data_IF_754724781894
#
_entry.id   IF_754724781894
#
_cell.length_a   1.000
_cell.length_b   1.000
_cell.length_c   1.000
_cell.angle_alpha   90.00
_cell.angle_beta   90.00
_cell.angle_gamma   90.00
#
_symmetry.space_group_name_H-M   'P 1'
#
loop_
_entity.id
_entity.type
_entity.pdbx_description
1 polymer ?
#
# COMPACT_ATOMS: atom_id res chain seq x y z
N UNK A 1 23.20 9.87 8.46
CA UNK A 1 22.72 9.86 7.25
C UNK A 1 23.51 9.28 6.04
N UNK A 2 23.27 8.24 5.64
CA UNK A 2 23.97 8.04 4.29
C UNK A 2 23.04 8.22 3.41
N UNK A 3 23.37 9.21 2.30
CA UNK A 3 22.36 9.29 1.39
C UNK A 3 22.79 8.34 0.09
N UNK A 4 22.36 7.41 0.10
CA UNK A 4 22.22 6.12 -0.73
C UNK A 4 21.16 5.94 -0.88
N UNK A 5 20.95 5.91 -2.42
CA UNK A 5 19.49 5.56 -3.35
C UNK A 5 19.49 4.08 -3.32
N UNK A 6 20.44 3.40 -2.63
CA UNK A 6 20.05 1.77 -1.90
C UNK A 6 19.63 1.77 -0.73
N UNK A 7 19.88 2.63 0.29
CA UNK A 7 19.31 2.34 1.52
C UNK A 7 17.63 3.20 1.52
N UNK A 8 17.06 4.20 0.35
CA UNK A 8 15.78 4.81 0.09
C UNK A 8 15.08 3.61 -0.33
N UNK A 9 15.81 2.38 -1.15
CA UNK A 9 15.18 1.23 -1.66
C UNK A 9 14.86 -0.21 -0.83
N UNK A 10 15.75 0.44 0.19
CA UNK A 10 15.30 -0.94 1.31
C UNK A 10 14.33 -0.88 2.25
N UNK A 11 13.39 -2.27 2.14
CA UNK A 11 12.35 -2.12 2.95
C UNK A 11 12.30 -1.90 4.63
N UNK A 12 13.46 -1.89 4.87
CA UNK A 12 13.71 -1.49 6.82
C UNK A 12 13.97 -0.30 6.67
N UNK A 13 14.47 0.48 5.99
CA UNK A 13 13.92 2.78 5.81
C UNK A 13 12.53 3.02 6.21
N UNK A 14 11.54 1.93 5.54
CA UNK A 14 10.68 2.57 5.79
C UNK A 14 9.69 1.75 6.90
N UNK A 15 10.28 0.26 6.94
CA UNK A 15 10.11 -0.55 8.55
C UNK A 15 10.28 0.17 9.63
N UNK A 16 11.30 1.04 9.81
CA UNK A 16 11.28 1.97 10.94
C UNK A 16 10.41 2.88 11.31
N UNK A 17 9.43 3.24 10.51
CA UNK A 17 8.16 3.34 11.01
C UNK A 17 6.97 3.08 10.45
N UNK A 18 7.09 1.99 10.00
CA UNK A 18 5.61 1.01 8.98
C UNK A 18 5.74 -0.26 9.99
N UNK A 19 5.80 -0.36 11.20
CA UNK A 19 6.38 -1.39 12.11
C UNK A 19 4.98 -1.39 13.44
N UNK A 20 5.12 -2.70 14.17
CA UNK A 20 4.16 -2.96 15.39
C UNK A 20 2.75 -3.19 15.20
N UNK A 21 1.81 -3.16 16.66
CA UNK A 21 0.53 -3.67 16.26
C UNK A 21 -0.46 -2.43 15.31
N UNK A 22 -0.17 -1.75 15.53
CA UNK A 22 -0.89 -0.84 14.25
C UNK A 22 -1.15 -1.31 12.98
N UNK A 23 -0.10 -0.83 12.20
CA UNK A 23 0.51 -1.19 11.11
C UNK A 23 1.47 -1.88 10.68
N UNK A 24 1.50 -3.17 11.27
CA UNK A 24 2.90 -4.22 10.61
C UNK A 24 3.49 -4.15 9.63
N UNK A 25 3.22 -2.87 8.40
CA UNK A 25 3.60 -3.41 6.96
C UNK A 25 5.06 -3.90 7.29
N UNK A 26 5.88 -3.95 7.29
CA UNK A 26 7.39 -4.65 7.06
C UNK A 26 7.27 -5.72 7.56
N UNK A 27 6.79 -6.69 8.91
CA UNK A 27 6.45 -7.75 9.38
C UNK A 27 5.81 -8.50 8.22
N UNK A 28 4.52 -7.84 8.36
CA UNK A 28 3.79 -8.58 7.03
C UNK A 28 4.73 -9.09 5.63
N UNK A 29 5.35 -7.64 5.37
CA UNK A 29 6.02 -7.58 4.07
C UNK A 29 7.47 -8.61 3.93
N UNK A 30 7.95 -8.78 5.48
CA UNK A 30 9.02 -9.88 5.53
C UNK A 30 8.74 -11.43 5.50
N UNK A 31 7.43 -11.56 6.16
CA UNK A 31 6.52 -12.83 6.35
C UNK A 31 6.13 -13.02 4.79
N UNK A 32 5.64 -12.25 3.85
CA UNK A 32 5.86 -12.67 2.22
C UNK A 32 6.25 -12.99 1.29
N UNK A 33 5.84 -13.56 0.20
CA UNK A 33 6.40 -14.19 -0.50
C UNK A 33 7.34 -13.04 -1.72
N UNK A 34 6.76 -11.72 -1.71
CA UNK A 34 7.91 -10.80 -1.71
C UNK A 34 9.09 -10.38 -1.36
N UNK A 35 8.97 -10.34 0.20
CA UNK A 35 9.76 -10.55 1.24
C UNK A 35 11.34 -11.50 1.39
N UNK A 36 10.49 -12.52 0.78
CA UNK A 36 11.48 -13.62 1.26
C UNK A 36 11.96 -13.47 0.09
N UNK A 37 11.28 -13.51 -1.36
CA UNK A 37 12.81 -13.26 -2.55
C UNK A 37 13.14 -11.94 -2.79
N UNK A 38 13.17 -11.11 -1.78
CA UNK A 38 13.61 -9.78 -1.89
C UNK A 38 15.12 -10.10 -1.01
N UNK A 39 15.33 -10.89 -0.23
CA UNK A 39 16.13 -11.71 0.70
C UNK A 39 16.92 -12.35 0.15
N UNK A 40 15.92 -13.34 -0.68
CA UNK A 40 17.24 -14.03 -1.54
C UNK A 40 17.88 -13.35 -2.84
N UNK A 41 17.45 -12.52 -3.12
CA UNK A 41 17.97 -12.49 -4.30
C UNK A 41 18.15 -10.70 -4.31
N UNK A 42 18.68 -10.03 -3.19
CA UNK A 42 19.18 -8.58 -2.93
C UNK A 42 20.07 -8.66 -4.06
N UNK A 43 20.97 -9.18 -3.87
CA UNK A 43 22.37 -9.08 -5.18
C UNK A 43 22.12 -8.83 -6.19
N UNK A 44 21.24 -9.41 -6.73
CA UNK A 44 20.79 -8.97 -8.30
C UNK A 44 20.15 -8.23 -8.99
N UNK A 45 19.08 -7.24 -7.46
CA UNK A 45 18.17 -6.12 -8.05
C UNK A 45 19.21 -4.97 -8.09
N UNK A 46 20.42 -4.10 -8.25
CA UNK A 46 21.14 -3.22 -8.52
C UNK A 46 20.66 -2.25 -7.71
N UNK A 47 20.50 -2.45 -6.54
CA UNK A 47 19.53 -1.51 -5.42
C UNK A 47 20.48 0.01 -5.34
N UNK A 48 21.52 -0.29 -6.04
CA UNK A 48 22.38 1.00 -5.69
C UNK A 48 22.76 1.75 -7.11
N UNK A 49 21.93 1.14 -8.49
CA UNK A 49 21.96 1.54 -9.64
C UNK A 49 21.30 3.54 -10.08
N UNK A 50 21.67 4.33 -10.62
CA UNK A 50 20.95 5.44 -10.70
C UNK A 50 20.06 4.58 -11.92
N UNK A 51 19.76 4.17 -12.44
CA UNK A 51 18.25 3.72 -13.03
C UNK A 51 17.79 2.26 -12.52
N UNK A 52 16.79 2.85 -11.58
CA UNK A 52 16.09 1.32 -10.91
C UNK A 52 14.70 1.26 -11.24
N UNK A 53 13.91 0.56 -12.53
CA UNK A 53 12.85 0.25 -13.62
C UNK A 53 12.16 -1.04 -12.95
N UNK A 54 11.45 -1.35 -12.14
CA UNK A 54 10.92 -2.76 -12.03
C UNK A 54 10.52 -3.09 -13.74
N UNK A 55 10.81 -4.67 -13.86
CA UNK A 55 10.85 -4.99 -15.30
C UNK A 55 11.71 -5.15 -16.28
N UNK A 56 12.64 -3.68 -15.56
CA UNK A 56 13.41 -3.29 -16.80
C UNK A 56 15.10 -3.67 -16.73
N UNK A 57 15.32 -3.31 -14.65
CA UNK A 57 16.44 -3.25 -14.54
C UNK A 57 16.85 -4.26 -13.70
N UNK A 58 15.42 -4.65 -12.84
CA UNK A 58 15.27 -5.51 -12.46
C UNK A 58 13.82 -6.45 -12.18
N UNK A 59 14.01 -7.94 -11.40
CA UNK A 59 12.32 -8.33 -11.45
C UNK A 59 12.64 -9.53 -10.77
N UNK A 60 13.29 -9.62 -9.90
CA UNK A 60 13.31 -10.85 -8.88
C UNK A 60 12.30 -10.77 -7.22
N UNK A 61 11.94 -9.42 -7.37
CA UNK A 61 10.92 -8.86 -5.49
C UNK A 61 10.44 -7.18 -6.10
N UNK A 62 9.88 -6.90 -5.58
CA UNK A 62 9.50 -5.60 -5.41
C UNK A 62 9.56 -5.52 -3.62
N UNK A 63 9.86 -3.85 -3.63
CA UNK A 63 10.34 -3.78 -2.47
C UNK A 63 9.16 -2.38 -2.09
N UNK A 64 9.56 -1.57 -0.79
CA UNK A 64 8.29 -0.68 -0.28
C UNK A 64 8.49 0.50 -1.48
N UNK A 65 9.35 0.70 -1.80
CA UNK A 65 9.71 1.79 -2.74
C UNK A 65 9.59 1.28 -4.54
N UNK A 66 9.47 0.03 -4.36
CA UNK A 66 8.98 -0.25 -6.06
C UNK A 66 7.45 -0.16 -5.80
N UNK A 67 6.53 -0.71 -5.42
CA UNK A 67 5.45 0.03 -5.09
C UNK A 67 5.01 0.97 -4.95
N UNK A 68 5.15 1.99 -4.05
CA UNK A 68 5.44 3.50 -3.18
C UNK A 68 5.32 5.03 -4.47
N UNK A 69 7.00 4.39 -4.85
CA UNK A 69 7.38 5.52 -5.35
C UNK A 69 8.47 4.96 -6.45
N UNK A 70 9.08 4.46 -6.95
CA UNK A 70 9.86 4.15 -7.75
C UNK A 70 8.80 4.17 -9.30
N UNK A 71 10.51 4.52 -10.18
CA UNK A 71 9.63 4.68 -11.72
C UNK A 71 9.21 3.27 -11.86
N UNK A 72 8.31 2.89 -13.11
CA UNK A 72 8.10 1.97 -13.52
C UNK A 72 7.82 2.37 -14.98
N UNK A 73 7.92 1.16 -16.05
CA UNK A 73 7.60 1.45 -17.49
C UNK A 73 6.68 2.73 -17.96
N UNK A 74 5.66 2.79 -17.94
CA UNK A 74 4.56 3.62 -17.33
C UNK A 74 3.94 4.65 -16.22
N UNK A 75 4.99 4.98 -15.33
CA UNK A 75 4.85 5.28 -14.41
C UNK A 75 6.41 6.40 -14.14
N UNK A 76 5.81 7.65 -13.64
CA UNK A 76 7.33 8.49 -13.13
C UNK A 76 7.59 8.13 -12.06
N UNK A 77 9.18 7.72 -11.25
CA UNK A 77 9.62 8.51 -9.98
C UNK A 77 8.92 9.29 -9.46
N UNK A 78 8.37 9.47 -8.25
CA UNK A 78 7.58 10.33 -7.06
C UNK A 78 7.39 10.15 -5.84
N UNK A 79 7.83 11.04 -5.03
CA UNK A 79 8.13 10.96 -3.50
C UNK A 79 6.30 11.31 -2.90
N UNK A 80 5.45 10.99 -3.57
CA UNK A 80 3.85 11.21 -3.35
C UNK A 80 3.32 9.72 -3.15
N UNK A 81 3.52 9.09 -2.09
CA UNK A 81 3.66 7.77 -1.71
C UNK A 81 2.07 7.41 -1.79
N UNK A 82 0.95 8.31 -1.76
CA UNK A 82 -0.59 8.17 -1.79
C UNK A 82 -0.93 8.59 -2.84
N UNK A 83 -0.46 8.44 -4.38
CA UNK A 83 -0.65 8.08 -5.20
C UNK A 83 -0.60 7.03 -5.90
N UNK A 84 -0.70 5.91 -5.15
CA UNK A 84 -0.44 3.97 -5.31
C UNK A 84 -1.35 3.55 -4.20
N UNK A 85 -1.99 4.21 -3.13
CA UNK A 85 -2.37 3.98 -2.42
C UNK A 85 -3.74 2.87 -2.90
N UNK A 86 -3.61 1.67 -2.83
CA UNK A 86 -4.53 0.88 -3.68
C UNK A 86 -5.85 0.53 -3.02
N UNK A 87 -6.05 0.62 -1.50
CA UNK A 87 -7.39 0.20 -0.67
C UNK A 87 -8.44 1.75 -1.24
N UNK A 88 -9.76 1.15 -0.95
CA UNK A 88 -10.77 2.15 -1.05
C UNK A 88 -11.86 2.21 -0.29
N UNK A 89 -12.11 0.23 0.30
CA UNK A 89 -13.23 0.17 1.49
C UNK A 89 -12.35 0.27 2.98
N UNK A 90 -12.95 1.07 3.87
CA UNK A 90 -12.37 1.38 4.72
C UNK A 90 -13.41 1.09 5.94
N UNK A 91 -13.09 0.73 7.13
CA UNK A 91 -13.91 0.50 8.37
C UNK A 91 -15.16 1.60 8.40
N UNK A 92 -16.09 1.09 8.06
CA UNK A 92 -17.30 1.84 8.68
C UNK A 92 -17.26 3.21 9.72
N UNK A 93 -16.62 2.97 10.54
CA UNK A 93 -16.79 4.00 11.26
C UNK A 93 -15.68 4.87 11.13
N UNK A 94 -14.46 4.78 10.27
CA UNK A 94 -13.35 5.74 9.49
C UNK A 94 -14.09 6.89 9.01
N UNK A 95 -13.93 7.41 9.42
CA UNK A 95 -14.41 9.46 9.02
C UNK A 95 -13.30 10.02 8.46
N UNK A 96 -12.32 9.26 8.20
CA UNK A 96 -11.09 9.74 7.54
C UNK A 96 -10.98 9.44 5.90
N UNK A 97 -10.61 10.18 5.12
CA UNK A 97 -9.62 11.40 5.32
C UNK A 97 -10.39 13.04 5.17
N UNK A 98 -11.71 12.61 4.97
CA UNK A 98 -12.45 14.05 4.64
C UNK A 98 -12.23 14.71 6.38
N UNK A 99 -12.51 14.65 7.48
CA UNK A 99 -12.91 14.60 8.97
C UNK A 99 -11.31 15.11 8.92
N UNK A 100 -10.06 14.11 8.47
CA UNK A 100 -8.83 14.92 8.95
C UNK A 100 -8.26 15.69 8.41
N UNK A 101 -8.84 15.64 7.10
CA UNK A 101 -8.08 16.64 5.80
C UNK A 101 -8.42 17.84 6.17
N UNK A 102 -9.94 18.11 5.99
CA UNK A 102 -10.13 19.26 7.12
C UNK A 102 -9.80 19.98 8.04
N UNK A 103 -9.63 18.97 9.62
CA UNK A 103 -9.38 19.65 10.53
C UNK A 103 -7.87 19.87 10.07
N UNK A 104 -7.01 19.56 9.28
CA UNK A 104 -5.61 19.69 9.16
C UNK A 104 -5.45 20.61 8.14
N UNK A 105 -6.60 21.12 7.54
CA UNK A 105 -6.50 22.23 6.44
C UNK A 105 -5.69 22.13 5.19
N UNK A 106 -5.76 20.46 5.05
CA UNK A 106 -4.82 20.51 3.92
C UNK A 106 -6.13 19.77 2.67
N UNK A 107 -5.49 19.96 1.27
CA UNK A 107 -6.68 20.03 0.37
C UNK A 107 -7.21 18.11 0.33
N UNK A 108 -8.21 18.27 -0.22
CA UNK A 108 -8.88 16.81 -0.68
C UNK A 108 -7.93 15.88 -1.47
N UNK A 109 -7.67 14.68 -1.45
CA UNK A 109 -6.62 13.77 -2.38
C UNK A 109 -6.79 14.45 -3.63
N UNK A 110 -6.06 14.75 -4.46
CA UNK A 110 -6.20 15.09 -6.00
C UNK A 110 -6.58 14.43 -6.87
N UNK A 111 -6.41 12.86 -6.41
CA UNK A 111 -6.88 12.12 -7.75
C UNK A 111 -7.72 10.89 -6.48
N UNK A 112 -8.97 10.84 -7.34
CA UNK A 112 -9.76 9.28 -6.67
C UNK A 112 -8.93 7.81 -6.15
N UNK A 113 -9.61 6.91 -5.25
CA UNK A 113 -9.20 5.74 -5.20
C UNK A 113 -9.28 4.89 -6.03
N UNK A 114 -9.99 5.23 -7.39
CA UNK A 114 -9.88 4.07 -8.34
C UNK A 114 -8.05 4.58 -9.18
N UNK A 115 -8.45 5.43 -9.33
CA UNK A 115 -7.27 6.30 -10.07
C UNK A 115 -5.94 5.35 -9.33
N UNK A 116 -5.42 5.77 -7.76
CA UNK A 116 -4.79 5.13 -7.02
C UNK A 116 -4.59 3.65 -6.96
N UNK A 117 -6.03 2.64 -7.14
CA UNK A 117 -5.72 1.45 -7.26
C UNK A 117 -5.25 1.00 -8.94
N UNK A 118 -5.49 1.52 -9.76
CA UNK A 118 -4.82 1.37 -11.29
C UNK A 118 -3.59 1.89 -11.31
N UNK A 119 -3.02 2.96 -10.64
CA UNK A 119 -1.51 2.88 -10.75
C UNK A 119 -0.70 1.93 -10.05
N UNK A 120 -1.23 1.01 -8.70
CA UNK A 120 -0.82 0.07 -8.16
C UNK A 120 -1.24 -1.00 -9.43
N UNK A 121 -1.77 -1.66 -9.49
CA UNK A 121 -2.11 -2.33 -10.42
C UNK A 121 -1.35 -2.67 -11.56
N UNK A 122 -0.86 -1.00 -12.21
CA UNK A 122 -0.29 -0.93 -13.21
C UNK A 122 1.47 -1.78 -12.79
N UNK A 123 1.75 -0.93 -11.47
CA UNK A 123 2.90 -1.39 -10.91
C UNK A 123 2.94 -3.13 -11.03
N UNK A 124 1.92 -3.58 -10.51
CA UNK A 124 1.88 -5.49 -10.10
C UNK A 124 2.06 -5.94 -11.62
N UNK A 125 1.26 -5.22 -12.58
CA UNK A 125 1.12 -6.13 -14.03
C UNK A 125 2.80 -5.70 -14.63
N UNK A 126 3.92 -5.65 -14.23
CA UNK A 126 5.11 -5.69 -14.75
C UNK A 126 5.89 -6.94 -13.78
N UNK A 127 5.23 -7.78 -13.17
CA UNK A 127 5.60 -9.11 -12.94
C UNK A 127 4.49 -10.11 -12.82
N UNK A 128 2.88 -9.78 -12.78
CA UNK A 128 1.63 -10.49 -12.57
C UNK A 128 1.13 -10.14 -13.75
N UNK A 129 0.23 -11.03 -14.12
CA UNK A 129 -0.44 -11.46 -15.61
C UNK A 129 -2.20 -10.34 -14.81
N UNK A 130 -2.74 -9.82 -15.70
CA UNK A 130 -3.81 -9.11 -15.48
C UNK A 130 -5.31 -9.05 -14.63
N UNK A 131 -5.52 -10.93 -14.85
CA UNK A 131 -6.19 -11.59 -14.03
C UNK A 131 -5.65 -12.16 -12.51
N UNK A 132 -4.64 -12.13 -11.99
CA UNK A 132 -3.67 -12.27 -11.01
C UNK A 132 -4.39 -11.21 -10.10
N UNK A 133 -3.86 -10.46 -10.72
CA UNK A 133 -3.69 -8.92 -9.75
C UNK A 133 -5.54 -8.60 -9.50
N UNK A 134 -6.06 -8.46 -10.51
CA UNK A 134 -7.56 -8.69 -10.47
C UNK A 134 -8.47 -9.04 -9.65
N UNK A 135 -7.64 -10.96 -9.69
CA UNK A 135 -8.23 -11.89 -8.42
C UNK A 135 -7.77 -11.41 -7.59
N UNK A 136 -7.08 -10.81 -6.85
CA UNK A 136 -6.22 -10.70 -5.55
C UNK A 136 -7.12 -9.49 -5.35
N UNK A 137 -7.42 -8.23 -6.06
CA UNK A 137 -8.44 -7.09 -5.32
C UNK A 137 -9.82 -7.48 -5.10
N UNK A 138 -10.18 -8.11 -5.96
CA UNK A 138 -11.75 -8.79 -5.94
C UNK A 138 -11.83 -9.75 -4.46
N UNK A 139 -11.08 -10.82 -4.20
CA UNK A 139 -10.74 -11.02 -2.40
C UNK A 139 -10.52 -9.86 -1.61
N UNK A 140 -9.35 -9.20 -1.61
CA UNK A 140 -9.34 -8.23 -0.59
C UNK A 140 -10.63 -7.26 -0.50
N UNK A 141 -11.24 -7.26 -1.62
CA UNK A 141 -12.72 -6.52 -1.30
C UNK A 141 -13.76 -7.05 -0.72
N UNK A 142 -13.87 -8.48 -1.08
CA UNK A 142 -14.50 -9.50 -0.40
C UNK A 142 -14.97 -9.33 1.26
N UNK A 143 -13.61 -9.44 1.39
CA UNK A 143 -13.42 -9.79 2.71
C UNK A 143 -13.18 -8.44 4.05
N UNK A 144 -13.16 -7.41 3.05
CA UNK A 144 -13.49 -5.92 3.81
C UNK A 144 -14.55 -6.07 4.03
N UNK A 145 -15.83 -6.24 2.76
CA UNK A 145 -17.71 -6.17 2.99
C UNK A 145 -17.88 -7.68 3.94
N UNK A 146 -17.30 -8.63 4.16
CA UNK A 146 -17.49 -9.54 5.00
C UNK A 146 -17.17 -8.99 6.46
N UNK A 147 -16.15 -8.32 6.21
CA UNK A 147 -15.91 -7.85 7.99
C UNK A 147 -17.23 -6.56 8.01
N UNK A 148 -17.49 -5.96 7.51
CA UNK A 148 -18.62 -4.72 7.33
C UNK A 148 -19.85 -5.31 7.76
N UNK A 149 -19.96 -6.46 6.87
CA UNK A 149 -21.44 -7.17 7.31
C UNK A 149 -21.59 -7.82 8.20
N UNK A 150 -20.92 -8.48 8.90
CA UNK A 150 -20.27 -9.67 10.44
C UNK A 150 -20.22 -8.57 11.59
N UNK A 151 -19.72 -7.35 11.44
CA UNK A 151 -18.56 -6.96 12.48
C UNK A 151 -19.38 -5.68 12.84
N UNK A 152 -18.73 -4.63 11.56
CA UNK A 152 -18.94 -3.45 11.53
C UNK A 152 -20.10 -3.02 11.59
N UNK A 153 -21.26 -3.33 11.32
CA UNK A 153 -22.75 -2.58 10.36
C UNK A 153 -23.53 -3.01 11.74
N UNK A 154 -23.51 -4.60 12.28
CA UNK A 154 -24.37 -4.66 14.06
C UNK A 154 -23.19 -4.16 14.77
N UNK A 155 -22.22 -4.16 15.01
CA UNK A 155 -21.89 -3.26 16.25
C UNK A 155 -22.04 -1.40 16.07
N UNK A 156 -22.40 -1.27 14.51
CA UNK A 156 -22.68 0.27 14.52
C UNK A 156 -24.15 0.28 15.39
N UNK A 157 -25.00 -0.42 15.10
CA UNK A 157 -26.11 -0.80 14.66
C UNK A 157 -26.81 -1.12 16.50
N UNK A 158 -25.62 -1.74 17.19
CA UNK A 158 -25.83 -1.76 18.71
C UNK A 158 -25.85 -0.67 19.65
N UNK A 159 -23.92 0.38 19.26
CA UNK A 159 -24.21 1.00 19.46
C UNK A 159 -25.19 2.41 19.56
N UNK A 160 -25.68 2.66 18.23
CA UNK A 160 -26.88 3.42 18.48
C UNK A 160 -28.27 2.96 19.03
N UNK A 161 -28.67 1.47 19.16
CA UNK A 161 -29.39 1.48 20.25
C UNK A 161 -29.39 1.85 21.42
N UNK A 162 -27.80 1.31 22.40
CA UNK A 162 -27.10 1.73 23.39
C UNK A 162 -27.30 3.44 23.96
N UNK A 163 -27.43 3.80 22.72
CA UNK A 163 -27.71 5.42 22.77
C UNK A 163 -26.05 6.15 23.48
N UNK A 164 -24.61 5.13 22.88
CA UNK A 164 -23.80 5.76 23.17
C UNK A 164 -23.22 6.32 22.12
N UNK A 165 -22.45 7.55 22.52
CA UNK A 165 -22.00 8.08 21.58
C UNK A 165 -20.61 7.73 20.61
N UNK A 166 -20.37 7.61 19.82
CA UNK A 166 -19.59 6.66 18.86
C UNK A 166 -17.98 7.79 18.90
N UNK A 167 -17.12 8.38 19.52
CA UNK A 167 -16.69 9.40 19.92
C UNK A 167 -15.19 8.55 19.68
#
# INVERSE_FOLDING_TARGET
>A
HEFSVEQARNPENCGKCHMGPDHPQIEIYNESKHGIAFRTHRDKMNMDSSKWVVGEDYSQAPTCATCHMSQTPTQPLTHDVGLRISWNKRPVLSVRPEVSDAKLGLPGAAIDWQTRRNNMKDVCTNCHNENYVNGFYQQYDALIDLYHDKFAKPGLARLAAARLDPH
#
